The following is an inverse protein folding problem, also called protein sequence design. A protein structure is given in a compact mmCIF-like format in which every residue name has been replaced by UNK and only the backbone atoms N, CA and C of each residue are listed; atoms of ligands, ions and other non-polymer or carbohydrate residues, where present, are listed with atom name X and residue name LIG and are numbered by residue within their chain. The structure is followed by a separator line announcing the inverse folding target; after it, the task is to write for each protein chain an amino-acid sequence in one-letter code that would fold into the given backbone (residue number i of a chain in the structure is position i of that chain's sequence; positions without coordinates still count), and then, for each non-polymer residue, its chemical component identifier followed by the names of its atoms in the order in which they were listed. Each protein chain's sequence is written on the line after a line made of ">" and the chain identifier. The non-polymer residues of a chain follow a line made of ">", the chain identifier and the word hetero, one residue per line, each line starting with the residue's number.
data_IF_324589847767
#
_entry.id   IF_324589847767
#
_cell.length_a   1.000
_cell.length_b   1.000
_cell.length_c   1.000
_cell.angle_alpha   90.00
_cell.angle_beta   90.00
_cell.angle_gamma   90.00
#
_symmetry.space_group_name_H-M   'P 1'
#
loop_
_entity.id
_entity.type
_entity.pdbx_description
1 polymer ?
#
# COMPACT_ATOMS: atom_id res chain seq x y z
N UNK A 1 -29.39 40.67 7.52
CA UNK A 1 -28.64 39.43 6.83
C UNK A 1 -27.71 38.48 7.55
N UNK A 2 -28.85 37.34 7.71
CA UNK A 2 -28.39 36.15 8.55
C UNK A 2 -27.68 35.29 7.81
N UNK A 3 -26.37 34.97 7.71
CA UNK A 3 -25.64 34.16 7.45
C UNK A 3 -25.67 32.89 8.21
N UNK A 4 -26.48 31.63 7.58
CA UNK A 4 -26.68 30.93 8.22
C UNK A 4 -25.33 30.01 8.10
N UNK A 5 -24.52 29.55 9.22
CA UNK A 5 -23.64 28.66 8.75
C UNK A 5 -23.83 27.02 8.91
N UNK A 6 -23.78 26.17 7.54
CA UNK A 6 -24.17 24.65 7.61
C UNK A 6 -22.96 24.71 8.12
N UNK A 7 -23.57 23.51 9.05
CA UNK A 7 -22.85 22.59 10.35
C UNK A 7 -22.48 21.30 9.00
N UNK A 8 -21.39 20.82 9.21
CA UNK A 8 -21.21 19.60 8.16
C UNK A 8 -21.67 18.47 9.55
N UNK A 9 -22.49 17.63 8.62
CA UNK A 9 -22.92 16.56 9.58
C UNK A 9 -21.95 15.40 9.26
N UNK A 10 -21.52 14.74 10.88
CA UNK A 10 -20.14 13.89 10.69
C UNK A 10 -21.09 12.47 10.45
N UNK A 11 -21.07 12.38 9.11
CA UNK A 11 -21.35 10.85 8.11
C UNK A 11 -20.23 9.85 8.70
N UNK A 12 -19.89 9.57 9.78
CA UNK A 12 -19.27 8.44 10.39
C UNK A 12 -19.56 7.52 9.35
N UNK A 13 -19.57 6.82 8.60
CA UNK A 13 -20.24 5.53 7.71
C UNK A 13 -18.76 4.62 8.42
N UNK A 14 -19.32 3.94 8.79
CA UNK A 14 -17.87 2.98 9.71
C UNK A 14 -17.92 2.19 7.96
N UNK A 15 -16.48 2.20 7.70
CA UNK A 15 -15.92 1.65 6.38
C UNK A 15 -16.67 -0.06 6.92
N UNK A 16 -17.62 -0.88 5.58
CA UNK A 16 -18.09 -1.98 5.92
C UNK A 16 -16.06 -2.88 5.81
N UNK A 17 -15.54 -3.55 6.88
CA UNK A 17 -14.09 -4.35 7.22
C UNK A 17 -14.91 -5.27 6.26
N UNK A 18 -13.99 -5.82 5.16
CA UNK A 18 -13.85 -7.10 4.54
C UNK A 18 -14.05 -8.11 6.12
N UNK A 19 -14.24 -9.20 5.75
CA UNK A 19 -14.20 -10.30 7.48
C UNK A 19 -12.80 -10.91 7.41
N UNK A 20 -12.23 -10.49 8.32
CA UNK A 20 -10.69 -10.90 8.41
C UNK A 20 -10.83 -12.31 9.03
N UNK A 21 -9.48 -12.67 7.68
CA UNK A 21 -9.50 -14.08 7.48
C UNK A 21 -8.22 -14.81 8.86
N UNK A 22 -8.41 -15.93 9.13
CA UNK A 22 -6.96 -16.40 9.79
C UNK A 22 -5.60 -15.53 9.70
N UNK A 23 -5.10 -15.04 10.68
CA UNK A 23 -3.70 -14.68 10.27
C UNK A 23 -2.85 -15.67 9.75
N UNK A 24 -2.31 -15.36 8.93
CA UNK A 24 -1.69 -15.67 7.84
C UNK A 24 0.12 -16.89 8.19
N UNK A 25 -0.10 -16.30 9.71
CA UNK A 25 0.62 -17.24 10.65
C UNK A 25 0.78 -18.61 10.82
N UNK A 26 -0.73 -19.20 11.16
CA UNK A 26 -1.35 -20.10 11.37
C UNK A 26 -0.77 -20.91 10.04
N UNK A 27 -0.24 -22.31 10.01
CA UNK A 27 0.35 -22.98 9.32
C UNK A 27 -0.24 -24.74 10.04
N UNK A 28 -0.42 -24.49 11.10
CA UNK A 28 -1.62 -25.91 11.10
C UNK A 28 -2.67 -26.00 11.43
N UNK A 29 -3.17 -27.10 11.13
CA UNK A 29 -4.32 -27.31 11.30
C UNK A 29 -5.09 -26.97 12.33
N UNK A 30 -4.54 -27.44 13.46
CA UNK A 30 -5.05 -27.20 14.90
C UNK A 30 -4.74 -25.45 14.95
N UNK A 31 -3.92 -25.06 14.85
CA UNK A 31 -3.52 -23.38 14.98
C UNK A 31 -4.84 -23.21 13.91
N UNK A 32 -5.27 -22.63 13.04
CA UNK A 32 -6.41 -22.90 12.37
C UNK A 32 -7.71 -23.11 12.84
N UNK A 33 -7.93 -24.56 13.48
CA UNK A 33 -9.32 -25.04 14.02
C UNK A 33 -9.04 -24.19 14.99
N UNK A 34 -8.30 -24.29 16.63
CA UNK A 34 -8.39 -23.00 17.57
C UNK A 34 -8.61 -21.60 17.30
N UNK A 35 -8.31 -21.09 16.24
CA UNK A 35 -8.44 -19.69 15.85
C UNK A 35 -10.01 -19.92 14.95
N UNK A 36 -10.88 -20.43 14.77
CA UNK A 36 -11.96 -20.89 14.28
C UNK A 36 -12.72 -20.85 15.51
N UNK A 37 -12.66 -21.54 16.78
CA UNK A 37 -13.30 -21.62 17.95
C UNK A 37 -13.09 -20.53 18.41
N UNK A 38 -11.76 -19.55 18.56
CA UNK A 38 -11.91 -18.15 19.18
C UNK A 38 -12.69 -17.50 18.69
N UNK A 39 -12.82 -17.65 17.40
CA UNK A 39 -13.41 -15.91 17.18
C UNK A 39 -15.16 -16.37 17.26
N UNK A 40 -15.08 -17.89 17.14
CA UNK A 40 -16.95 -17.59 17.41
C UNK A 40 -17.48 -17.42 18.80
N UNK A 41 -16.46 -18.21 19.96
CA UNK A 41 -16.39 -17.43 21.27
C UNK A 41 -16.42 -16.36 21.32
N UNK A 42 -15.68 -15.36 20.73
CA UNK A 42 -15.51 -13.45 21.01
C UNK A 42 -16.84 -13.60 20.30
N UNK A 43 -17.87 -14.02 19.10
CA UNK A 43 -19.19 -13.88 18.49
C UNK A 43 -19.91 -13.84 19.68
N UNK A 44 -19.62 -14.60 20.33
CA UNK A 44 -21.02 -14.76 21.60
C UNK A 44 -20.95 -14.38 22.71
N UNK A 45 -19.67 -13.65 22.74
CA UNK A 45 -18.80 -12.75 24.09
C UNK A 45 -18.33 -13.38 25.39
N UNK A 46 -18.08 -14.60 25.19
CA UNK A 46 -17.34 -15.51 26.02
C UNK A 46 -16.15 -15.36 26.00
N UNK A 47 -14.99 -14.75 24.97
CA UNK A 47 -13.93 -14.43 24.56
C UNK A 47 -13.89 -12.54 24.05
N UNK A 48 -12.87 -11.84 25.06
CA UNK A 48 -12.99 -10.67 24.58
C UNK A 48 -11.96 -10.33 23.38
N UNK A 49 -12.19 -9.43 22.58
CA UNK A 49 -11.81 -8.87 21.10
C UNK A 49 -9.63 -8.61 22.11
N UNK A 50 -9.68 -8.49 23.11
CA UNK A 50 -8.40 -7.94 23.40
C UNK A 50 -7.16 -9.36 23.97
N UNK A 51 -8.15 -10.48 23.92
CA UNK A 51 -7.33 -11.97 24.63
C UNK A 51 -7.26 -12.38 22.62
N UNK A 52 -8.27 -12.44 22.05
CA UNK A 52 -8.25 -12.94 20.63
C UNK A 52 -6.94 -12.48 19.88
N UNK A 53 -6.83 -10.97 20.07
CA UNK A 53 -6.03 -10.03 19.05
C UNK A 53 -4.65 -10.68 19.59
N UNK A 54 -4.63 -10.68 20.69
CA UNK A 54 -3.35 -11.24 21.88
C UNK A 54 -2.77 -12.42 21.19
N UNK A 55 -3.63 -13.61 21.22
CA UNK A 55 -2.87 -15.41 20.79
C UNK A 55 -2.73 -14.96 19.36
N UNK A 56 -3.60 -14.39 18.48
CA UNK A 56 -3.91 -14.37 17.36
C UNK A 56 -3.61 -12.49 16.58
N UNK A 57 -2.02 -12.57 16.38
CA UNK A 57 -1.76 -10.71 16.24
C UNK A 57 -1.85 -10.17 14.76
N UNK A 58 -3.24 -10.02 14.23
CA UNK A 58 -2.90 -10.13 13.42
C UNK A 58 -2.45 -8.78 12.56
N UNK A 59 -1.03 -8.67 11.78
CA UNK A 59 -0.42 -7.81 11.87
C UNK A 59 -1.20 -6.30 10.44
N UNK A 60 -1.01 -5.18 10.75
CA UNK A 60 -1.63 -4.42 10.03
C UNK A 60 -0.99 -4.39 9.03
N UNK A 61 -2.28 -4.13 7.03
CA UNK A 61 -1.32 -4.38 6.46
C UNK A 61 -0.28 -3.23 6.25
N UNK A 62 0.76 -3.58 5.99
CA UNK A 62 1.99 -2.35 5.66
C UNK A 62 1.42 -1.04 5.00
N UNK A 63 1.11 -0.53 5.13
CA UNK A 63 0.71 0.80 4.66
C UNK A 63 1.74 1.11 3.15
N UNK A 64 1.47 1.28 1.73
CA UNK A 64 2.70 1.18 0.94
C UNK A 64 3.40 2.66 1.03
N UNK A 65 4.86 2.62 1.64
CA UNK A 65 5.58 3.67 1.77
C UNK A 65 5.61 4.50 0.85
N UNK A 66 5.58 6.20 1.34
CA UNK A 66 5.73 6.54 0.66
C UNK A 66 6.20 6.87 -0.31
N UNK A 67 6.27 6.11 -1.63
CA UNK A 67 7.81 5.92 -2.54
C UNK A 67 7.95 7.72 -2.63
N UNK A 68 8.93 7.70 -2.27
CA UNK A 68 10.01 9.41 -2.55
C UNK A 68 9.91 9.03 -4.09
N UNK A 69 9.42 9.96 -4.57
CA UNK A 69 9.44 10.39 -6.46
C UNK A 69 10.88 10.78 -6.22
N UNK A 70 11.56 9.84 -7.21
CA UNK A 70 12.62 10.15 -7.30
C UNK A 70 12.71 10.64 -9.38
N UNK A 71 11.54 11.26 -9.78
CA UNK A 71 11.34 11.47 -11.41
C UNK A 71 12.73 12.27 -11.55
N UNK A 72 13.71 13.26 -10.28
CA UNK A 72 14.67 13.88 -11.52
C UNK A 72 15.52 12.65 -11.87
N UNK A 73 15.89 11.60 -10.67
CA UNK A 73 17.14 10.72 -11.14
C UNK A 73 16.71 9.65 -12.07
N UNK A 74 15.18 10.04 -12.71
CA UNK A 74 14.83 8.89 -13.62
C UNK A 74 15.26 9.90 -14.93
N UNK A 75 14.89 10.81 -15.03
CA UNK A 75 14.98 11.97 -15.76
C UNK A 75 16.47 12.23 -16.35
N UNK A 76 17.48 12.49 -15.50
CA UNK A 76 18.55 12.41 -15.52
C UNK A 76 19.10 11.49 -16.38
N UNK A 77 19.08 10.44 -15.98
CA UNK A 77 19.36 9.45 -16.99
C UNK A 77 19.23 9.41 -18.30
N UNK A 78 18.14 9.40 -18.49
CA UNK A 78 17.01 9.96 -20.03
C UNK A 78 17.94 10.97 -20.92
N UNK A 79 17.83 11.93 -20.01
CA UNK A 79 18.47 13.20 -21.10
C UNK A 79 20.26 13.00 -20.94
N UNK A 80 21.00 12.08 -20.28
CA UNK A 80 21.99 11.70 -20.53
C UNK A 80 22.39 10.93 -21.85
N UNK A 81 21.31 9.78 -21.90
CA UNK A 81 21.26 8.65 -22.93
C UNK A 81 20.83 9.53 -24.12
N UNK A 82 20.23 10.04 -24.36
CA UNK A 82 19.63 11.39 -25.42
C UNK A 82 21.07 12.36 -25.90
N UNK A 83 21.23 12.95 -25.10
CA UNK A 83 22.64 13.58 -25.16
C UNK A 83 23.78 12.40 -25.97
N UNK A 84 24.06 11.58 -25.44
CA UNK A 84 24.76 10.61 -26.11
C UNK A 84 24.26 10.06 -27.24
N UNK A 85 23.60 9.92 -27.68
CA UNK A 85 22.64 9.85 -28.89
C UNK A 85 22.84 10.77 -29.93
N UNK A 86 22.32 12.00 -29.66
CA UNK A 86 22.56 12.82 -30.40
C UNK A 86 24.05 13.46 -30.97
N UNK A 87 24.84 13.40 -29.94
CA UNK A 87 26.31 13.28 -30.18
C UNK A 87 27.27 12.41 -31.21
N UNK A 88 26.30 11.08 -31.02
CA UNK A 88 27.00 10.36 -32.06
C UNK A 88 26.16 10.19 -33.31
N UNK A 89 25.36 10.48 -33.39
CA UNK A 89 24.32 11.14 -34.97
C UNK A 89 25.21 11.90 -35.38
N UNK A 90 25.51 13.40 -34.75
CA UNK A 90 26.48 14.48 -35.34
C UNK A 90 27.61 14.19 -35.77
N UNK A 91 28.52 13.65 -34.97
CA UNK A 91 30.02 12.81 -34.89
C UNK A 91 29.66 11.90 -36.52
N UNK A 92 28.48 11.33 -36.82
CA UNK A 92 28.46 10.34 -38.22
C UNK A 92 28.51 11.32 -39.37
N UNK A 93 27.44 12.08 -39.32
CA UNK A 93 27.02 12.99 -40.17
C UNK A 93 28.35 13.98 -40.46
N UNK A 94 29.17 14.47 -39.49
CA UNK A 94 30.75 14.73 -40.17
C UNK A 94 30.96 13.73 -41.00
N UNK A 95 31.47 12.73 -40.56
CA UNK A 95 32.27 11.78 -41.03
C UNK A 95 32.15 11.70 -42.54
N UNK A 96 30.59 11.85 -42.46
CA UNK A 96 30.10 11.69 -44.31
C UNK A 96 30.27 13.00 -45.00
N UNK A 97 30.45 13.98 -44.92
CA UNK A 97 30.69 15.51 -45.35
C UNK A 97 32.63 15.28 -46.06
N UNK A 98 33.02 14.49 -45.65
CA UNK A 98 34.73 14.42 -46.29
C UNK A 98 34.78 13.60 -46.88
N UNK A 99 33.66 13.23 -47.22
CA UNK A 99 34.04 12.08 -48.80
C UNK A 99 33.25 12.76 -50.07
#
# INVERSE_FOLDING_TARGET
>A
MTQQTQVPAPQTVEPIRQPRGPPSSLKTEEGLKNYYVSEYLKEIGLLSKEDLDSDYPVKPFQRPRSQRNNNSARFDRIEEGLEETRNNTIAKEVVQKDQ
#
